data_IF_424154658377
#
_entry.id   IF_424154658377
#
_cell.length_a   1.000
_cell.length_b   1.000
_cell.length_c   1.000
_cell.angle_alpha   90.00
_cell.angle_beta   90.00
_cell.angle_gamma   90.00
#
_symmetry.space_group_name_H-M   'P 1'
#
loop_
_entity.id
_entity.type
_entity.pdbx_description
1 polymer ?
#
# COMPACT_ATOMS: atom_id res chain seq x y z
N UNK A 1 -17.94 10.74 8.78
CA UNK A 1 -16.74 11.38 8.21
C UNK A 1 -15.76 11.03 9.52
N UNK A 2 -15.28 11.62 10.72
CA UNK A 2 -14.03 10.99 11.41
C UNK A 2 -13.30 9.88 10.92
N UNK A 3 -13.91 8.49 11.15
CA UNK A 3 -13.29 7.58 10.69
C UNK A 3 -12.57 7.32 9.11
N UNK A 4 -13.35 8.18 8.14
CA UNK A 4 -12.92 8.10 6.67
C UNK A 4 -11.57 9.40 6.57
N UNK A 5 -11.64 10.26 7.38
CA UNK A 5 -10.83 11.71 7.36
C UNK A 5 -9.38 10.19 8.30
N UNK A 6 -9.43 9.59 9.45
CA UNK A 6 -8.56 8.89 9.95
C UNK A 6 -8.05 7.98 9.32
N UNK A 7 -8.97 7.38 8.09
CA UNK A 7 -8.25 6.12 7.01
C UNK A 7 -7.61 6.88 5.74
N UNK A 8 -7.71 8.07 5.37
CA UNK A 8 -7.42 8.66 4.65
C UNK A 8 -6.09 9.27 4.82
N UNK A 9 -6.02 9.79 6.11
CA UNK A 9 -4.86 10.36 6.83
C UNK A 9 -3.42 9.01 7.13
N UNK A 10 -4.29 7.45 7.22
CA UNK A 10 -3.54 6.79 7.90
C UNK A 10 -2.93 6.12 5.94
N UNK A 11 -3.62 6.41 5.36
CA UNK A 11 -3.00 6.30 3.91
C UNK A 11 -1.98 7.04 3.57
N UNK A 12 -2.37 8.41 3.67
CA UNK A 12 -1.81 9.15 3.26
C UNK A 12 0.19 9.35 4.22
N UNK A 13 0.20 8.98 5.24
CA UNK A 13 1.28 8.64 6.22
C UNK A 13 1.95 7.31 5.20
N UNK A 14 1.22 6.50 5.66
CA UNK A 14 2.02 5.13 4.95
C UNK A 14 2.42 5.37 3.29
N UNK A 15 2.05 5.63 2.39
CA UNK A 15 2.19 6.34 1.10
C UNK A 15 3.16 7.02 1.06
N UNK A 16 3.66 8.02 1.74
CA UNK A 16 4.90 9.34 2.06
C UNK A 16 5.66 8.11 2.83
N UNK A 17 5.45 7.29 3.79
CA UNK A 17 6.20 6.43 4.27
C UNK A 17 7.02 5.54 3.22
N UNK A 18 6.26 4.70 3.02
CA UNK A 18 6.84 3.67 1.13
C UNK A 18 7.72 4.58 0.27
N UNK A 19 6.96 5.63 -0.21
CA UNK A 19 7.94 6.37 -1.16
C UNK A 19 9.00 6.93 -0.61
N UNK A 20 9.50 7.24 0.41
CA UNK A 20 10.62 7.68 0.89
C UNK A 20 11.26 6.54 1.25
N UNK A 21 11.24 5.33 1.48
CA UNK A 21 11.71 4.11 2.00
C UNK A 21 12.59 3.85 0.70
N UNK A 22 11.79 3.66 -0.39
CA UNK A 22 11.81 3.24 -1.82
C UNK A 22 13.06 4.50 -2.34
N UNK A 23 12.93 5.64 -1.77
CA UNK A 23 13.87 6.57 -2.60
C UNK A 23 15.14 6.35 -2.03
N UNK A 24 15.17 6.02 -0.85
CA UNK A 24 16.49 5.73 0.05
C UNK A 24 16.73 4.40 -0.57
N UNK A 25 15.95 3.62 -0.88
CA UNK A 25 16.91 1.76 -1.38
C UNK A 25 17.35 2.64 -2.62
N UNK A 26 16.75 3.22 -3.31
CA UNK A 26 17.05 3.56 -5.07
C UNK A 26 18.26 4.44 -4.87
N UNK A 27 18.28 5.24 -4.03
CA UNK A 27 19.56 6.54 -3.80
C UNK A 27 21.16 5.31 -3.26
N UNK A 28 20.60 4.46 -2.40
CA UNK A 28 21.79 3.67 -1.77
C UNK A 28 22.49 2.53 -3.02
N UNK A 29 21.28 2.25 -3.87
CA UNK A 29 21.78 1.15 -5.28
C UNK A 29 22.25 2.09 -6.19
N UNK A 30 21.77 3.15 -6.98
CA UNK A 30 22.31 3.89 -7.70
C UNK A 30 23.07 5.06 -8.01
N UNK A 31 23.20 5.27 -6.53
CA UNK A 31 23.92 6.46 -6.59
C UNK A 31 22.98 8.14 -6.80
N UNK A 32 24.00 8.78 -7.58
CA UNK A 32 23.21 10.49 -7.61
C UNK A 32 22.85 9.89 -9.20
N UNK A 33 22.67 8.64 -9.72
CA UNK A 33 22.11 9.03 -11.22
C UNK A 33 20.92 8.79 -11.52
N UNK A 34 20.02 8.77 -10.33
CA UNK A 34 18.42 8.90 -10.41
C UNK A 34 18.06 10.12 -9.68
N UNK A 35 18.46 11.28 -9.71
CA UNK A 35 17.67 12.48 -8.97
C UNK A 35 16.59 13.13 -9.85
N UNK A 36 15.41 12.57 -8.59
CA UNK A 36 14.17 13.36 -9.19
C UNK A 36 14.26 14.86 -9.34
N UNK A 37 13.84 15.30 -10.70
CA UNK A 37 13.62 16.57 -10.77
C UNK A 37 12.41 16.99 -10.27
N UNK A 38 12.46 18.51 -9.27
CA UNK A 38 11.18 18.64 -8.34
C UNK A 38 9.84 18.39 -8.96
N UNK A 39 9.54 18.89 -10.64
CA UNK A 39 8.34 18.06 -10.56
C UNK A 39 7.89 16.81 -11.22
N UNK A 40 9.06 16.16 -11.27
CA UNK A 40 8.74 14.87 -11.06
C UNK A 40 8.88 14.10 -9.06
N UNK A 41 9.23 14.69 -8.52
CA UNK A 41 9.18 14.51 -7.51
C UNK A 41 7.83 14.92 -6.92
N UNK A 42 7.43 15.74 -7.12
CA UNK A 42 5.88 16.16 -7.04
C UNK A 42 5.00 15.28 -7.14
N UNK A 43 4.98 14.59 -8.16
CA UNK A 43 4.17 13.87 -9.52
C UNK A 43 4.52 12.32 -9.03
N UNK A 44 5.51 12.15 -8.05
CA UNK A 44 5.83 10.43 -7.51
C UNK A 44 5.23 10.79 -6.09
N UNK A 45 5.16 11.80 -5.06
CA UNK A 45 4.85 12.03 -4.13
C UNK A 45 3.52 12.14 -3.86
N UNK A 46 2.65 12.71 -4.84
CA UNK A 46 0.95 12.60 -5.02
C UNK A 46 0.61 11.45 -5.09
N UNK A 47 1.22 10.76 -6.21
CA UNK A 47 1.21 9.63 -6.76
C UNK A 47 0.80 8.34 -5.72
N UNK A 48 2.38 8.52 -4.74
CA UNK A 48 2.13 7.82 -3.39
C UNK A 48 1.23 7.84 -2.30
N UNK A 49 0.72 9.06 -1.95
CA UNK A 49 -0.14 9.09 -1.53
C UNK A 49 -1.41 8.76 -1.88
N UNK A 50 -2.08 8.82 -3.19
CA UNK A 50 -3.17 8.34 -4.00
C UNK A 50 -2.91 6.88 -3.51
N UNK A 51 -2.08 6.15 -3.92
CA UNK A 51 -2.10 4.91 -3.92
C UNK A 51 -2.40 4.46 -2.30
N UNK A 52 -1.66 4.54 -1.12
CA UNK A 52 -1.75 4.55 -0.20
C UNK A 52 -3.21 5.03 0.51
N UNK A 53 -4.34 5.94 0.07
CA UNK A 53 -4.95 6.15 0.62
C UNK A 53 -6.42 5.51 -0.24
N UNK A 54 -5.67 4.48 -1.64
CA UNK A 54 -6.59 3.56 -2.26
C UNK A 54 -6.80 2.34 -1.71
N UNK A 55 -5.26 1.92 -0.60
CA UNK A 55 -5.47 0.66 -0.35
C UNK A 55 -6.13 1.30 1.49
N UNK A 56 -5.52 2.25 1.98
CA UNK A 56 -6.34 2.22 3.08
C UNK A 56 -7.70 2.64 3.76
N UNK A 57 -8.60 3.49 2.31
CA UNK A 57 -9.83 3.34 2.78
C UNK A 57 -10.72 2.15 2.34
N UNK A 58 -10.54 1.16 1.47
CA UNK A 58 -11.03 0.12 1.29
C UNK A 58 -11.42 -0.96 2.20
N UNK A 59 -10.31 -0.29 3.10
CA UNK A 59 -9.84 -1.36 4.59
C UNK A 59 -10.90 -1.18 5.10
N UNK A 60 -11.98 -0.55 5.56
CA UNK A 60 -13.68 -0.38 5.84
C UNK A 60 -14.21 -2.04 6.30
N UNK A 61 -14.15 -2.11 4.64
CA UNK A 61 -14.71 -4.01 4.87
C UNK A 61 -14.65 -4.70 5.55
N UNK A 62 -12.94 -4.83 5.92
CA UNK A 62 -12.98 -5.75 7.10
C UNK A 62 -13.87 -5.51 8.49
N UNK A 63 -14.59 -4.89 8.86
CA UNK A 63 -15.90 -4.54 9.65
C UNK A 63 -17.02 -5.22 9.49
N UNK A 64 -17.22 -5.72 7.97
CA UNK A 64 -18.47 -6.40 7.66
C UNK A 64 -18.74 -7.56 7.62
N UNK A 65 -19.46 -8.40 8.67
CA UNK A 65 -19.25 -9.37 9.29
C UNK A 65 -20.30 -10.12 7.93
N UNK A 66 -20.78 -9.84 6.83
CA UNK A 66 -21.08 -10.25 5.92
C UNK A 66 -20.43 -10.46 5.05
N UNK A 67 -19.46 -9.96 4.74
CA UNK A 67 -18.66 -10.68 3.78
C UNK A 67 -17.06 -11.53 4.36
N UNK A 68 -16.98 -12.90 3.65
CA UNK A 68 -15.70 -13.30 4.02
C UNK A 68 -14.38 -12.78 3.68
N UNK A 69 -13.93 -13.52 4.42
CA UNK A 69 -11.87 -12.95 4.59
C UNK A 69 -11.34 -12.56 3.20
N UNK A 70 -11.32 -13.76 2.48
CA UNK A 70 -10.84 -13.47 0.80
C UNK A 70 -11.67 -12.79 0.06
N UNK A 71 -12.56 -12.42 0.29
CA UNK A 71 -13.35 -11.36 -0.92
C UNK A 71 -13.45 -10.01 -0.18
N UNK A 72 -12.95 -10.07 1.25
CA UNK A 72 -12.83 -8.72 1.72
C UNK A 72 -11.07 -8.10 1.44
N UNK A 73 -10.51 -9.27 1.22
CA UNK A 73 -9.43 -8.60 0.62
C UNK A 73 -8.48 -9.03 -0.66
N UNK A 74 -9.80 -9.28 -1.02
CA UNK A 74 -9.97 -9.19 -3.04
C UNK A 74 -10.48 -7.56 -3.27
N UNK A 75 -11.62 -7.49 -2.12
CA UNK A 75 -11.64 -5.81 -2.69
C UNK A 75 -10.83 -4.72 -2.09
N UNK A 76 -10.06 -4.75 -1.00
CA UNK A 76 -9.17 -4.22 -0.32
C UNK A 76 -8.14 -4.20 -1.21
N UNK A 77 -7.22 -5.48 -2.41
CA UNK A 77 -6.34 -5.45 -2.86
C UNK A 77 -6.57 -5.04 -4.11
N UNK A 78 -7.31 -5.24 -4.68
CA UNK A 78 -8.05 -5.04 -5.64
C UNK A 78 -8.02 -3.42 -5.87
N UNK A 79 -9.04 -2.63 -4.75
CA UNK A 79 -8.90 -1.27 -4.99
C UNK A 79 -7.45 -0.41 -4.91
N UNK A 80 -7.21 -1.03 -3.87
CA UNK A 80 -5.08 -0.37 -4.07
C UNK A 80 -4.69 -0.51 -5.59
N UNK A 81 -4.82 -1.20 -5.39
CA UNK A 81 -3.74 -2.14 -6.93
C UNK A 81 -4.53 -1.23 -8.17
N UNK A 82 -5.92 -1.03 -8.43
CA UNK A 82 -6.93 0.17 -9.08
C UNK A 82 -6.10 1.43 -9.10
N UNK A 83 -5.90 1.72 -8.30
CA UNK A 83 -5.36 3.43 -8.17
C UNK A 83 -3.73 3.25 -8.85
N UNK A 84 -2.84 1.80 -7.80
CA UNK A 84 -1.71 1.50 -8.40
C UNK A 84 -1.39 1.89 -9.94
N UNK A 85 -2.08 1.32 -10.49
CA UNK A 85 -1.77 1.18 -11.89
C UNK A 85 -2.09 2.39 -12.31
N UNK A 86 -3.35 3.08 -12.27
CA UNK A 86 -3.88 3.94 -12.85
C UNK A 86 -2.77 5.67 -12.45
N UNK A 87 -2.52 5.27 -11.71
CA UNK A 87 -1.60 6.63 -11.47
C UNK A 87 0.18 6.39 -11.16
N UNK A 88 0.26 4.87 -11.00
CA UNK A 88 1.63 4.34 -11.59
C UNK A 88 2.19 4.02 -12.96
N UNK A 89 1.59 3.90 -13.98
CA UNK A 89 1.58 4.22 -15.42
C UNK A 89 1.90 4.81 -15.94
N UNK A 90 1.42 6.64 -15.78
CA UNK A 90 1.87 7.17 -16.31
C UNK A 90 3.14 8.03 -16.01
N UNK A 91 3.60 7.71 -14.86
CA UNK A 91 4.77 8.35 -14.19
C UNK A 91 5.84 7.32 -14.37
N UNK A 92 5.81 5.90 -14.62
CA UNK A 92 6.54 5.02 -15.17
C UNK A 92 6.88 4.73 -14.32
N UNK A 93 6.30 3.83 -13.14
CA UNK A 93 6.69 2.99 -11.93
C UNK A 93 6.72 1.41 -12.73
N UNK A 94 6.30 1.15 -13.86
CA UNK A 94 6.12 -0.08 -14.37
C UNK A 94 7.27 -0.16 -15.66
N UNK A 95 8.35 -0.31 -15.70
CA UNK A 95 9.33 -0.16 -16.34
C UNK A 95 9.01 -0.91 -18.04
N UNK A 96 7.69 -0.90 -18.97
CA UNK A 96 7.56 -1.32 -19.88
C UNK A 96 8.37 -1.54 -21.27
N UNK A 97 8.91 -0.42 -20.96
CA UNK A 97 10.60 -0.04 -22.32
C UNK A 97 11.50 -0.93 -22.39
N UNK A 98 11.56 -1.53 -20.75
CA UNK A 98 12.52 -2.73 -20.61
C UNK A 98 12.40 -4.44 -20.52
N UNK A 99 11.32 -4.52 -21.22
CA UNK A 99 10.51 -5.52 -21.90
C UNK A 99 9.59 -5.95 -20.62
N UNK A 100 8.98 -7.47 -20.79
CA UNK A 100 7.81 -7.94 -19.84
C UNK A 100 8.66 -8.86 -19.12
N UNK A 101 9.57 -8.61 -18.81
CA UNK A 101 10.53 -9.17 -17.86
C UNK A 101 10.31 -8.09 -16.25
N UNK A 102 10.65 -7.00 -16.67
CA UNK A 102 10.94 -5.76 -16.02
C UNK A 102 9.76 -5.43 -15.51
N UNK A 103 8.65 -5.32 -16.59
CA UNK A 103 7.56 -4.76 -15.88
C UNK A 103 6.80 -6.10 -14.63
N UNK A 104 6.95 -7.15 -15.10
CA UNK A 104 6.61 -8.03 -14.09
C UNK A 104 7.23 -8.08 -12.83
N UNK A 105 8.77 -7.93 -12.97
CA UNK A 105 8.97 -8.00 -11.67
C UNK A 105 8.58 -6.59 -11.02
N UNK A 106 8.47 -5.41 -11.27
CA UNK A 106 7.97 -4.34 -10.74
C UNK A 106 6.88 -4.86 -10.58
N UNK A 107 5.78 -4.96 -10.91
CA UNK A 107 4.57 -5.45 -10.44
C UNK A 107 4.56 -6.70 -9.40
N UNK A 108 5.29 -7.47 -9.17
CA UNK A 108 5.77 -8.36 -8.48
C UNK A 108 6.12 -7.79 -7.14
N UNK A 109 7.18 -6.78 -7.18
CA UNK A 109 7.81 -5.99 -5.91
C UNK A 109 6.23 -5.36 -5.04
N UNK A 110 5.61 -4.92 -6.63
CA UNK A 110 4.33 -3.79 -6.18
C UNK A 110 3.62 -5.16 -5.35
N UNK A 111 3.33 -6.44 -5.78
CA UNK A 111 1.87 -7.32 -4.76
C UNK A 111 2.63 -7.74 -3.45
N UNK A 112 3.65 -8.10 -3.41
CA UNK A 112 5.17 -8.45 -2.64
C UNK A 112 4.99 -7.13 -1.06
N UNK A 113 5.03 -6.12 -1.80
CA UNK A 113 5.16 -5.18 -0.67
C UNK A 113 3.69 -5.13 -0.43
N UNK A 114 2.65 -4.51 -0.21
CA UNK A 114 1.41 -4.71 -0.37
C UNK A 114 0.86 -5.67 0.78
N UNK A 115 1.53 -6.93 0.44
CA UNK A 115 0.56 -8.24 0.72
C UNK A 115 1.52 -8.37 2.46
N UNK A 116 2.95 -7.91 2.24
CA UNK A 116 3.70 -7.80 3.64
C UNK A 116 2.99 -7.26 4.51
N UNK A 117 2.53 -5.36 4.05
CA UNK A 117 2.28 -4.47 4.87
C UNK A 117 0.78 -5.23 5.79
N UNK A 118 0.00 -5.75 4.76
CA UNK A 118 -0.98 -6.32 5.09
C UNK A 118 -1.13 -7.50 5.88
N UNK A 119 -0.44 -8.62 5.73
CA UNK A 119 -0.03 -9.39 6.65
C UNK A 119 0.63 -8.80 7.93
N UNK A 120 1.56 -7.88 7.68
CA UNK A 120 1.78 -7.03 9.01
C UNK A 120 0.54 -6.59 9.94
N UNK A 121 -0.60 -5.71 9.31
CA UNK A 121 -1.77 -5.58 10.09
C UNK A 121 -2.62 -6.59 10.20
N UNK A 122 -2.63 -7.77 9.68
CA UNK A 122 -3.44 -8.80 9.72
C UNK A 122 -3.35 -9.35 10.87
N UNK A 123 -2.17 -10.09 11.00
CA UNK A 123 -1.05 -10.86 12.39
C UNK A 123 -1.46 -9.40 13.55
N UNK A 124 -1.16 -7.99 13.61
CA UNK A 124 -1.57 -7.41 14.45
C UNK A 124 -2.87 -7.45 15.38
N UNK A 125 -3.95 -7.46 14.54
CA UNK A 125 -4.99 -7.82 14.39
C UNK A 125 -5.53 -8.72 15.34
N UNK A 126 -4.83 -9.98 14.30
CA UNK A 126 -6.01 -10.96 14.75
C UNK A 126 -4.68 -11.49 16.85
N UNK A 127 -3.62 -11.15 16.87
CA UNK A 127 -3.15 -11.03 18.79
C UNK A 127 -3.96 -10.17 18.92
N UNK A 128 -4.35 -9.16 19.11
CA UNK A 128 -5.32 -7.90 19.74
C UNK A 128 -6.65 -8.79 19.68
N UNK A 129 -6.99 -9.49 18.86
CA UNK A 129 -8.57 -10.37 19.58
C UNK A 129 -8.33 -11.81 20.18
N UNK A 130 -7.34 -12.30 20.57
CA UNK A 130 -6.50 -13.15 20.75
C UNK A 130 -6.79 -12.84 22.08
N UNK A 131 -6.09 -11.69 22.41
CA UNK A 131 -5.88 -10.80 23.68
C UNK A 131 -6.82 -10.50 24.44
N UNK A 132 -7.88 -9.86 23.98
CA UNK A 132 -9.15 -9.72 24.39
C UNK A 132 -9.93 -10.79 24.92
N UNK A 133 -10.19 -12.09 23.40
CA UNK A 133 -10.70 -13.15 24.48
C UNK A 133 -10.40 -13.66 25.52
N UNK A 134 -9.19 -13.88 25.37
CA UNK A 134 -8.24 -14.71 26.81
C UNK A 134 -8.94 -14.11 27.77
N UNK A 135 -9.10 -12.89 28.33
CA UNK A 135 -8.94 -11.80 28.98
C UNK A 135 -10.70 -11.51 29.45
N UNK A 136 -11.61 -11.94 28.33
CA UNK A 136 -12.93 -12.08 28.60
C UNK A 136 -13.08 -13.74 29.01
N UNK A 137 -12.80 -14.54 28.65
CA UNK A 137 -12.67 -15.88 29.60
C UNK A 137 -11.96 -16.38 30.68
N UNK A 138 -11.43 -15.65 31.03
CA UNK A 138 -10.20 -15.60 32.54
C UNK A 138 -11.28 -14.93 33.61
N UNK A 139 -12.19 -14.73 33.53
CA UNK A 139 -13.31 -13.50 33.53
C UNK A 139 -14.81 -14.79 34.22
#
# INVERSE_FOLDING_TARGET
MKKLCKLALTGLMLGCTVFVLLGMIFAAVLGDGGVLTGSRFICHALSAMAVGMGFSIPAMIYESEKITLPLKALIHMGSGFAIYFAVGLPIGWIPTEYGPGAAAAAIGCAVLTSSLIWLGFYLYSRREARQINSRLSSK
#
